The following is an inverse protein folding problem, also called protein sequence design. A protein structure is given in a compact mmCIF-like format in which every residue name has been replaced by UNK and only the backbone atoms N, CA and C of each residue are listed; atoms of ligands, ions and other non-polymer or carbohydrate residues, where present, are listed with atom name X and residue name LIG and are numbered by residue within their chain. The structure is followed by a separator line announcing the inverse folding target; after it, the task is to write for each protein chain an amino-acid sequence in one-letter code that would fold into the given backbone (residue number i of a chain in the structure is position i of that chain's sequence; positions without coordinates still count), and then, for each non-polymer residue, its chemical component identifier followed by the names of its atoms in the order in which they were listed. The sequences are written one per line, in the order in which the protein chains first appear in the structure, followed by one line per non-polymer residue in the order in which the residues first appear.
data_IF_110729483114
#
_entry.id   IF_110729483114
#
_cell.length_a   1.000
_cell.length_b   1.000
_cell.length_c   1.000
_cell.angle_alpha   90.00
_cell.angle_beta   90.00
_cell.angle_gamma   90.00
#
_symmetry.space_group_name_H-M   'P 1'
#
loop_
_entity.id
_entity.type
_entity.pdbx_description
1 polymer ?
#
# COMPACT_ATOMS: atom_id res chain seq x y z
N UNK A 1 13.04 2.28 2.51
CA UNK A 1 11.96 3.05 2.96
C UNK A 1 11.67 2.73 4.66
N UNK A 2 11.55 3.69 5.58
CA UNK A 2 10.63 3.75 6.74
C UNK A 2 9.45 4.12 6.60
N UNK A 3 8.95 2.40 7.77
CA UNK A 3 7.70 2.40 7.76
C UNK A 3 7.40 1.52 9.02
N UNK A 4 6.07 1.68 9.65
CA UNK A 4 5.99 0.89 10.65
C UNK A 4 5.14 -0.85 10.41
N UNK A 5 5.76 -1.64 10.83
CA UNK A 5 5.11 -2.95 10.53
C UNK A 5 3.78 -3.02 11.26
N UNK A 6 2.91 -3.63 10.63
CA UNK A 6 1.63 -4.11 11.07
C UNK A 6 1.55 -5.13 12.65
N UNK A 7 0.32 -5.70 12.72
CA UNK A 7 0.30 -6.48 14.01
C UNK A 7 0.94 -7.41 14.58
N UNK A 8 1.68 -7.73 13.66
CA UNK A 8 2.43 -9.48 13.49
C UNK A 8 3.90 -9.15 13.40
N UNK A 9 5.04 -10.23 13.78
CA UNK A 9 6.40 -9.98 13.44
C UNK A 9 6.85 -10.19 12.04
N UNK A 10 7.93 -9.86 11.67
CA UNK A 10 8.37 -10.15 10.54
C UNK A 10 9.57 -10.36 10.08
N UNK A 11 9.96 -11.73 9.66
CA UNK A 11 11.44 -11.78 9.77
C UNK A 11 12.05 -11.50 8.83
N UNK A 12 13.38 -11.12 9.16
CA UNK A 12 14.55 -11.03 8.06
C UNK A 12 14.60 -11.34 6.67
N UNK A 13 15.00 -10.94 5.52
CA UNK A 13 14.74 -11.50 4.04
C UNK A 13 13.13 -11.55 3.63
N UNK A 14 12.26 -11.65 4.39
CA UNK A 14 10.42 -11.60 3.83
C UNK A 14 10.45 -9.86 2.77
N UNK A 15 9.77 -10.75 1.67
CA UNK A 15 9.15 -9.06 0.87
C UNK A 15 7.42 -8.81 1.44
N UNK A 16 7.52 -7.82 1.87
CA UNK A 16 6.52 -7.17 2.86
C UNK A 16 5.79 -6.50 1.49
N UNK A 17 4.31 -6.08 1.88
CA UNK A 17 3.35 -5.10 1.58
C UNK A 17 2.79 -4.34 1.81
N UNK A 18 2.22 -3.35 1.47
CA UNK A 18 1.29 -2.66 2.11
C UNK A 18 -0.18 -3.59 2.66
N UNK A 19 -0.65 -2.77 3.70
CA UNK A 19 -2.13 -3.45 4.66
C UNK A 19 -2.48 -3.70 2.96
N UNK A 20 -3.70 -4.54 3.27
CA UNK A 20 -4.81 -4.29 2.48
C UNK A 20 -5.51 -3.30 2.66
N UNK A 21 -6.27 -2.95 1.52
CA UNK A 21 -7.10 -1.15 1.60
C UNK A 21 -8.43 -1.71 2.27
N UNK A 22 -9.53 -1.19 2.74
CA UNK A 22 -10.09 -1.04 3.54
C UNK A 22 -11.34 -1.18 1.93
N UNK A 23 -11.78 -1.73 1.64
CA UNK A 23 -12.92 -2.13 0.27
C UNK A 23 -13.87 -1.20 0.29
N UNK A 24 -14.95 -1.85 -0.16
CA UNK A 24 -15.81 -0.92 -0.84
C UNK A 24 -16.60 0.18 0.26
N UNK A 25 -16.40 0.29 1.51
CA UNK A 25 -16.86 1.08 2.99
C UNK A 25 -16.08 2.68 2.33
N UNK A 26 -14.74 3.02 2.23
CA UNK A 26 -13.98 3.80 1.99
C UNK A 26 -13.42 4.13 0.18
N UNK A 27 -14.64 3.49 -0.19
CA UNK A 27 -14.26 3.86 -1.86
C UNK A 27 -15.66 4.01 -2.36
N UNK A 28 -15.47 5.10 -3.66
CA UNK A 28 -16.48 6.06 -4.20
C UNK A 28 -17.46 6.61 -3.00
N UNK A 29 -16.44 7.16 -2.37
CA UNK A 29 -17.53 7.77 -1.16
C UNK A 29 -17.66 9.05 -1.50
N UNK A 30 -19.03 9.99 -1.19
CA UNK A 30 -19.69 11.10 -1.74
C UNK A 30 -18.97 12.60 -1.01
N UNK A 31 -18.55 13.35 -2.19
CA UNK A 31 -18.51 14.76 -1.14
C UNK A 31 -20.11 15.31 -0.73
N UNK A 32 -19.53 15.43 0.46
CA UNK A 32 -20.98 16.12 1.07
C UNK A 32 -20.92 17.67 1.21
N UNK A 33 -20.22 18.30 0.52
CA UNK A 33 -20.44 19.90 -0.20
C UNK A 33 -19.67 19.94 -1.30
N UNK A 34 -19.87 20.63 -1.87
CA UNK A 34 -19.32 21.32 -3.07
C UNK A 34 -18.16 22.34 -2.72
N UNK A 35 -16.80 22.09 -2.77
CA UNK A 35 -15.50 22.66 -2.97
C UNK A 35 -14.88 23.21 -3.77
N UNK A 36 -14.64 24.24 -3.63
CA UNK A 36 -13.80 25.27 -4.51
C UNK A 36 -12.58 25.13 -5.04
N UNK A 37 -11.86 25.38 -6.42
CA UNK A 37 -10.53 25.15 -6.21
C UNK A 37 -9.80 25.86 -5.35
N UNK A 38 -8.50 25.17 -5.07
CA UNK A 38 -7.79 26.26 -4.26
C UNK A 38 -8.52 25.82 -1.95
N UNK A 39 -8.93 24.69 -2.21
CA UNK A 39 -8.85 24.19 -0.44
C UNK A 39 -8.18 23.62 -0.38
N UNK A 40 -8.12 23.17 0.45
CA UNK A 40 -7.31 21.54 1.37
C UNK A 40 -8.34 21.02 1.71
N UNK A 41 -9.56 21.41 2.68
CA UNK A 41 -10.66 20.61 3.17
C UNK A 41 -11.60 20.25 2.65
N UNK A 42 -11.12 19.08 2.35
CA UNK A 42 -12.60 17.91 1.80
C UNK A 42 -13.62 16.93 2.67
N UNK A 43 -14.80 17.17 2.45
CA UNK A 43 -15.52 16.64 3.60
C UNK A 43 -16.39 15.70 2.86
N UNK A 44 -16.19 14.04 2.98
CA UNK A 44 -16.97 12.92 2.31
C UNK A 44 -17.76 12.47 3.36
N UNK A 45 -18.81 11.33 2.50
CA UNK A 45 -19.90 10.56 3.82
C UNK A 45 -18.88 9.23 3.04
N UNK A 46 -18.98 8.28 4.20
CA UNK A 46 -18.48 6.89 3.77
C UNK A 46 -19.56 6.02 3.68
N UNK A 47 -18.67 4.69 2.85
CA UNK A 47 -20.19 4.11 2.68
C UNK A 47 -20.82 2.72 3.88
N UNK A 48 -19.70 3.21 4.88
CA UNK A 48 -19.82 1.99 6.16
C UNK A 48 -18.95 2.41 6.75
N UNK A 49 -17.85 1.40 7.64
CA UNK A 49 -17.03 1.48 8.45
C UNK A 49 -16.53 2.76 9.25
N UNK A 50 -16.23 2.61 11.02
CA UNK A 50 -15.90 3.60 11.20
C UNK A 50 -13.74 4.07 10.67
N UNK A 51 -13.80 4.92 10.87
CA UNK A 51 -12.28 5.85 10.51
C UNK A 51 -11.74 6.42 11.81
N UNK A 52 -10.89 5.61 12.04
CA UNK A 52 -10.03 6.08 13.93
C UNK A 52 -9.58 7.48 13.40
N UNK A 53 -9.23 8.22 14.08
CA UNK A 53 -8.21 9.80 14.07
C UNK A 53 -7.32 8.77 13.49
N UNK A 54 -6.28 10.15 12.27
CA UNK A 54 -5.56 10.01 11.63
C UNK A 54 -5.16 8.45 10.99
N UNK A 55 -5.85 8.02 10.80
CA UNK A 55 -5.87 6.19 10.07
C UNK A 55 -5.48 6.88 8.49
N UNK A 56 -5.50 7.59 7.71
CA UNK A 56 -5.47 8.01 6.82
C UNK A 56 -4.29 9.24 6.21
N UNK A 57 -3.55 9.72 7.66
CA UNK A 57 -2.65 10.23 7.58
C UNK A 57 -1.28 9.88 6.91
N UNK A 58 -0.83 10.85 6.21
CA UNK A 58 0.63 10.58 4.93
C UNK A 58 -0.39 9.49 3.99
N UNK A 59 -1.46 9.13 3.82
CA UNK A 59 -2.01 8.38 2.85
C UNK A 59 -2.60 9.31 1.69
N UNK A 60 -3.70 8.70 0.65
CA UNK A 60 -4.05 9.58 -0.06
C UNK A 60 -6.12 9.44 -0.40
N UNK A 61 -6.21 10.51 -1.09
CA UNK A 61 -7.50 10.71 -1.46
C UNK A 61 -7.36 11.19 -2.43
N UNK A 62 -7.92 10.27 -3.37
CA UNK A 62 -8.20 10.69 -4.72
C UNK A 62 -9.87 10.34 -5.26
N UNK A 63 -10.00 11.58 -6.49
CA UNK A 63 -11.19 11.54 -7.17
C UNK A 63 -11.05 10.64 -8.18
N UNK A 64 -12.22 9.86 -7.95
CA UNK A 64 -12.45 8.39 -9.05
C UNK A 64 -12.76 8.73 -10.20
N UNK A 65 -14.36 9.81 -9.58
CA UNK A 65 -15.45 9.99 -10.63
C UNK A 65 -16.05 11.15 -10.68
N UNK A 66 -16.56 12.06 -11.65
CA UNK A 66 -17.52 13.08 -12.00
C UNK A 66 -15.89 14.39 -12.06
N UNK A 67 -17.07 15.42 -11.20
CA UNK A 67 -16.31 16.29 -11.20
C UNK A 67 -15.07 16.68 -10.46
N UNK A 68 -14.07 16.77 -11.16
CA UNK A 68 -12.84 17.14 -10.34
C UNK A 68 -12.00 15.04 -10.64
N UNK A 69 -12.19 14.38 -11.46
CA UNK A 69 -11.59 13.43 -11.61
C UNK A 69 -10.25 13.11 -11.41
N UNK A 70 -9.34 12.38 -11.38
CA UNK A 70 -8.03 11.99 -11.63
C UNK A 70 -7.21 13.36 -10.82
N UNK A 71 -7.80 13.69 -9.64
CA UNK A 71 -6.90 14.14 -8.90
C UNK A 71 -6.60 13.42 -7.44
N UNK A 72 -5.46 13.31 -7.50
CA UNK A 72 -4.38 12.77 -6.11
C UNK A 72 -4.47 13.85 -5.02
N UNK A 73 -4.37 13.42 -4.04
CA UNK A 73 -3.75 14.79 -2.69
C UNK A 73 -3.67 13.76 -1.67
N UNK A 74 -2.53 14.25 -1.13
CA UNK A 74 -2.20 13.78 0.31
C UNK A 74 -2.60 14.17 1.32
N UNK A 75 -3.31 13.24 2.57
CA UNK A 75 -4.08 13.46 3.50
C UNK A 75 -2.80 14.08 4.49
N UNK A 76 -3.28 15.23 5.12
CA UNK A 76 -2.11 15.74 6.44
C UNK A 76 -2.77 15.29 7.21
N UNK A 77 -4.46 15.27 7.89
CA UNK A 77 -5.02 14.67 9.24
C UNK A 77 -6.66 14.94 8.78
N UNK A 78 -7.08 13.88 9.92
CA UNK A 78 -8.47 14.04 10.15
C UNK A 78 -8.94 13.59 11.45
N UNK A 79 -9.59 14.16 11.80
CA UNK A 79 -10.45 13.27 12.97
C UNK A 79 -10.83 11.38 12.92
N UNK A 80 -11.65 11.25 14.21
CA UNK A 80 -12.17 10.01 14.22
C UNK A 80 -13.67 10.06 13.53
N UNK A 81 -14.09 9.08 12.93
CA UNK A 81 -15.24 9.18 12.29
C UNK A 81 -16.47 7.76 12.58
N UNK A 82 -17.64 7.91 13.15
CA UNK A 82 -18.41 7.00 13.72
C UNK A 82 -19.63 6.42 12.55
N UNK A 83 -19.12 6.03 11.87
CA UNK A 83 -19.97 6.18 9.84
C UNK A 83 -21.44 6.12 11.20
N UNK A 84 -22.22 5.28 11.92
CA UNK A 84 -23.40 5.48 12.04
C UNK A 84 -23.72 6.58 12.74
N UNK A 85 -23.56 7.64 13.60
CA UNK A 85 -23.70 8.64 14.66
C UNK A 85 -23.33 10.06 13.42
N UNK A 86 -21.97 10.20 12.81
CA UNK A 86 -21.46 11.28 12.03
C UNK A 86 -21.95 11.06 10.60
N UNK A 87 -22.51 12.19 10.19
CA UNK A 87 -22.84 12.52 8.84
C UNK A 87 -22.12 12.42 7.79
N UNK A 88 -20.67 13.13 8.04
CA UNK A 88 -19.43 13.21 7.12
C UNK A 88 -18.07 13.24 7.79
N UNK A 89 -16.99 12.58 7.27
CA UNK A 89 -15.63 13.54 7.73
C UNK A 89 -14.99 14.30 7.30
N UNK A 90 -14.20 15.01 7.36
CA UNK A 90 -13.59 16.28 6.83
C UNK A 90 -12.21 15.91 6.79
N UNK A 91 -11.29 15.59 5.74
CA UNK A 91 -9.64 15.83 5.57
C UNK A 91 -9.15 17.19 5.62
N UNK A 92 -7.77 16.71 6.20
CA UNK A 92 -6.93 18.26 5.44
C UNK A 92 -6.08 17.43 4.80
N UNK A 93 -5.85 17.74 3.30
CA UNK A 93 -4.87 17.78 2.56
C UNK A 93 -3.60 18.32 2.49
N UNK A 94 -2.93 18.37 1.76
CA UNK A 94 -1.46 18.90 2.22
C UNK A 94 -1.20 19.89 1.07
N UNK A 95 -1.94 19.20 -0.46
CA UNK A 95 -2.10 20.13 -1.58
C UNK A 95 -3.61 20.66 -1.70
N UNK A 96 -3.85 21.59 -2.19
CA UNK A 96 -4.98 22.49 -2.60
C UNK A 96 -5.41 21.46 -4.04
N UNK A 97 -6.86 21.30 -4.50
CA UNK A 97 -7.91 21.03 -4.85
C UNK A 97 -7.32 22.19 -6.73
N UNK A 98 -6.96 21.45 -7.32
CA UNK A 98 -7.00 22.30 -8.74
C UNK A 98 -7.86 22.46 -9.23
N UNK A 99 -9.28 21.26 -9.24
CA UNK A 99 -10.50 21.45 -10.02
C UNK A 99 -11.06 21.64 -8.57
N UNK A 100 -12.53 22.01 -9.09
CA UNK A 100 -13.74 21.95 -7.61
C UNK A 100 -14.13 21.08 -7.65
N UNK A 101 -14.85 20.65 -6.57
CA UNK A 101 -15.86 19.60 -6.78
C UNK A 101 -17.19 19.32 -6.82
N UNK A 102 -18.21 19.23 -6.38
CA UNK A 102 -19.35 18.92 -6.69
C UNK A 102 -19.99 17.92 -5.46
N UNK A 103 -21.26 18.04 -4.79
CA UNK A 103 -21.94 17.24 -4.09
C UNK A 103 -22.08 15.57 -4.86
N UNK A 104 -21.65 15.53 -6.27
CA UNK A 104 -21.54 14.56 -6.68
C UNK A 104 -20.60 13.81 -7.13
N UNK A 105 -19.59 14.06 -6.79
CA UNK A 105 -17.87 13.74 -6.91
C UNK A 105 -17.76 12.34 -6.08
N UNK A 106 -17.02 11.37 -6.29
CA UNK A 106 -16.58 10.52 -5.54
C UNK A 106 -15.33 10.56 -5.63
N UNK A 107 -15.18 9.73 -4.29
CA UNK A 107 -13.57 10.06 -3.86
C UNK A 107 -13.40 8.44 -3.06
N UNK A 108 -12.01 8.08 -3.34
CA UNK A 108 -11.72 7.15 -2.50
C UNK A 108 -10.29 7.15 -1.76
N UNK A 109 -10.24 7.00 -0.16
CA UNK A 109 -9.11 6.61 0.25
C UNK A 109 -8.52 5.58 0.54
N UNK A 110 -6.77 5.53 0.53
CA UNK A 110 -5.88 5.14 0.68
C UNK A 110 -4.68 5.17 1.63
N UNK A 111 -4.76 4.60 2.97
CA UNK A 111 -3.88 4.48 3.91
C UNK A 111 -2.05 4.51 3.42
N UNK A 112 -1.69 5.08 4.10
CA UNK A 112 0.22 5.38 3.78
C UNK A 112 0.86 3.70 3.71
N UNK A 113 1.12 3.39 2.47
CA UNK A 113 1.59 1.92 2.12
C UNK A 113 2.64 1.82 3.16
N UNK A 114 3.18 2.31 4.12
CA UNK A 114 4.27 2.29 5.10
C UNK A 114 3.91 2.99 6.34
N UNK A 115 2.24 3.29 6.55
CA UNK A 115 1.74 2.89 8.15
C UNK A 115 1.67 1.72 8.46
N UNK A 116 1.48 0.18 7.87
CA UNK A 116 0.67 -1.01 8.39
C UNK A 116 1.31 -2.19 7.89
N UNK A 117 2.98 -2.01 7.19
CA UNK A 117 3.35 -3.27 6.75
C UNK A 117 3.18 -4.67 7.19
N UNK A 118 2.34 -5.36 6.31
CA UNK A 118 2.68 -6.72 6.22
C UNK A 118 3.84 -7.66 5.82
N UNK A 119 3.69 -8.88 5.90
CA UNK A 119 4.16 -9.66 4.63
C UNK A 119 3.36 -10.20 3.81
N UNK A 120 4.38 -10.15 2.55
CA UNK A 120 3.24 -10.65 1.38
C UNK A 120 2.78 -11.73 1.77
N UNK A 121 1.40 -11.80 1.56
CA UNK A 121 0.75 -13.00 1.44
C UNK A 121 0.61 -13.52 0.05
N UNK A 122 0.45 -15.17 0.20
CA UNK A 122 -0.03 -15.67 -1.26
C UNK A 122 -1.18 -15.26 -2.84
N UNK A 123 -2.47 -14.78 -1.64
CA UNK A 123 -2.86 -13.82 -2.40
C UNK A 123 -3.02 -12.38 -2.27
N UNK A 124 -2.26 -11.49 -3.12
CA UNK A 124 -2.04 -10.22 -2.93
C UNK A 124 -2.54 -9.10 -2.70
N UNK A 125 -2.85 -8.61 -1.94
CA UNK A 125 -4.14 -7.28 -1.61
C UNK A 125 -3.45 -6.11 -1.73
N UNK A 126 -2.21 -6.01 -1.77
CA UNK A 126 -1.52 -4.66 -1.91
C UNK A 126 -0.30 -4.42 -2.91
N UNK A 127 0.30 -3.55 -3.19
CA UNK A 127 1.96 -3.34 -3.82
C UNK A 127 2.52 -3.48 -3.01
N UNK A 128 3.71 -4.52 -3.32
CA UNK A 128 5.71 -4.67 -2.53
C UNK A 128 5.66 -3.38 -2.21
N UNK A 129 6.18 -3.01 -0.93
CA UNK A 129 7.29 -2.08 -0.62
C UNK A 129 8.01 -2.47 0.21
N UNK A 130 8.60 -3.28 0.40
CA UNK A 130 10.15 -3.31 0.31
C UNK A 130 10.56 -4.84 1.04
N UNK A 131 11.58 -5.27 1.18
CA UNK A 131 11.93 -6.43 2.11
C UNK A 131 12.82 -6.09 3.54
N UNK A 132 12.23 -6.69 4.10
CA UNK A 132 13.32 -6.28 5.81
C UNK A 132 14.54 -7.35 5.76
N UNK A 133 15.33 -6.32 6.55
CA UNK A 133 16.51 -6.67 6.64
C UNK A 133 17.24 -7.52 7.61
N UNK A 134 15.67 -7.07 8.68
CA UNK A 134 15.77 -7.59 10.36
C UNK A 134 14.72 -8.36 10.66
N UNK A 135 14.66 -8.89 11.39
CA UNK A 135 13.81 -9.30 12.23
C UNK A 135 13.16 -7.67 13.15
N UNK A 136 12.05 -7.95 12.75
CA UNK A 136 10.59 -7.09 13.06
C UNK A 136 9.83 -7.23 13.38
N UNK A 137 9.55 -6.52 14.90
CA UNK A 137 8.78 -6.78 16.28
C UNK A 137 7.03 -6.18 15.75
N UNK A 138 6.00 -6.91 15.91
CA UNK A 138 4.80 -6.09 15.40
C UNK A 138 4.80 -4.56 16.30
N UNK A 139 4.03 -3.98 15.24
CA UNK A 139 3.78 -2.48 15.62
C UNK A 139 5.10 -1.52 15.75
N UNK A 140 6.47 -2.62 15.72
CA UNK A 140 7.51 -1.39 15.73
C UNK A 140 7.84 -0.92 13.94
N UNK A 141 8.57 0.73 14.35
CA UNK A 141 9.27 1.48 12.73
C UNK A 141 10.63 0.68 12.80
N UNK A 142 10.74 0.67 11.07
CA UNK A 142 12.01 0.12 11.38
C UNK A 142 12.13 0.45 9.45
N UNK A 143 13.32 -0.04 8.66
CA UNK A 143 13.50 0.26 7.41
C UNK A 143 13.39 -0.76 6.60
N UNK A 144 12.67 -0.72 5.79
CA UNK A 144 12.53 -1.38 4.35
C UNK A 144 13.20 -1.37 2.94
N UNK A 145 14.17 -2.78 2.72
CA UNK A 145 15.00 -1.97 1.61
C UNK A 145 13.92 -2.30 0.18
N UNK A 146 14.43 -1.21 -1.11
CA UNK A 146 13.41 -1.15 -1.85
C UNK A 146 14.42 -1.33 -3.17
N UNK A 147 15.70 -1.02 -3.22
CA UNK A 147 16.83 -1.03 -4.21
C UNK A 147 18.25 -1.95 -3.51
N UNK A 148 18.86 -2.21 -4.94
CA UNK A 148 19.97 -3.09 -4.46
C UNK A 148 19.85 -4.21 -3.92
N UNK A 149 21.21 -5.35 -3.40
CA UNK A 149 21.30 -6.72 -3.18
C UNK A 149 20.65 -6.87 -1.84
N UNK A 150 19.83 -7.77 -2.18
CA UNK A 150 19.59 -8.33 -0.25
C UNK A 150 18.95 -9.41 -0.61
N UNK A 151 19.54 -10.13 0.25
CA UNK A 151 19.16 -11.59 0.88
C UNK A 151 17.43 -11.76 0.65
N UNK A 152 16.90 -12.44 0.01
CA UNK A 152 15.55 -12.45 0.03
C UNK A 152 14.87 -14.55 -0.19
N UNK A 153 13.86 -14.62 0.71
CA UNK A 153 13.23 -16.04 0.55
C UNK A 153 12.88 -16.06 -0.77
N UNK A 154 13.46 -17.69 -1.21
CA UNK A 154 12.51 -18.20 -2.42
C UNK A 154 11.95 -19.39 -2.36
N UNK A 155 10.84 -19.07 -3.10
CA UNK A 155 10.23 -20.29 -3.25
C UNK A 155 10.40 -20.92 -4.66
N UNK A 156 10.56 -22.24 -4.55
CA UNK A 156 10.90 -22.90 -5.81
C UNK A 156 12.18 -22.40 -6.67
N UNK A 157 12.47 -23.17 -7.94
CA UNK A 157 13.85 -22.59 -8.36
C UNK A 157 14.33 -21.23 -8.74
N UNK A 158 14.51 -20.56 -8.59
CA UNK A 158 14.86 -19.20 -9.30
C UNK A 158 16.01 -18.89 -10.60
N UNK A 159 15.92 -18.92 -11.55
CA UNK A 159 16.84 -18.49 -12.28
C UNK A 159 18.15 -17.10 -12.83
N UNK A 160 19.35 -17.79 -12.28
CA UNK A 160 19.97 -16.13 -12.75
C UNK A 160 20.03 -15.43 -13.56
N UNK A 161 20.07 -14.32 -13.15
CA UNK A 161 19.57 -13.25 -14.12
C UNK A 161 18.16 -12.89 -14.47
N UNK A 162 17.38 -13.95 -13.90
CA UNK A 162 16.12 -13.57 -13.92
C UNK A 162 14.93 -12.46 -13.13
N UNK A 163 13.81 -12.20 -14.27
CA UNK A 163 12.93 -11.47 -13.23
C UNK A 163 12.22 -12.56 -11.93
N UNK A 164 12.32 -11.76 -10.43
CA UNK A 164 11.73 -12.27 -9.92
C UNK A 164 10.15 -11.41 -9.34
N UNK A 165 9.35 -12.21 -9.11
CA UNK A 165 7.80 -11.61 -8.35
C UNK A 165 7.40 -11.95 -7.06
N UNK A 166 6.75 -11.82 -6.58
CA UNK A 166 6.06 -12.15 -4.84
C UNK A 166 5.63 -13.32 -5.83
N UNK A 167 5.55 -14.46 -4.43
CA UNK A 167 5.65 -15.68 -4.15
C UNK A 167 4.03 -15.94 -3.84
N UNK A 168 2.69 -16.31 -4.96
CA UNK A 168 1.50 -17.07 -4.62
C UNK A 168 2.15 -18.15 -3.71
N UNK A 169 2.75 -18.69 -3.60
CA UNK A 169 2.77 -20.06 -2.92
C UNK A 169 3.35 -20.08 -1.26
N UNK A 170 4.31 -19.17 -0.90
CA UNK A 170 4.97 -19.03 -0.09
C UNK A 170 5.05 -18.15 0.02
N UNK A 171 4.54 -17.74 1.23
CA UNK A 171 4.23 -16.16 2.01
C UNK A 171 5.19 -15.00 2.06
N UNK A 172 5.54 -14.07 1.72
CA UNK A 172 7.29 -13.22 2.24
C UNK A 172 8.09 -13.98 0.91
N UNK A 173 8.45 -14.47 -0.10
CA UNK A 173 9.10 -15.33 -0.46
C UNK A 173 9.25 -14.45 -2.15
N UNK A 174 9.97 -14.61 -2.89
CA UNK A 174 10.08 -14.19 -4.47
C UNK A 174 9.83 -15.97 -5.09
N UNK A 175 9.69 -15.67 -6.48
CA UNK A 175 9.63 -16.89 -6.97
C UNK A 175 9.76 -16.01 -8.41
N UNK A 176 10.29 -17.01 -9.96
CA UNK A 176 10.10 -16.76 -11.25
C UNK A 176 9.49 -16.14 -11.19
N UNK A 177 9.21 -15.03 -12.22
CA UNK A 177 8.24 -14.34 -13.63
C UNK A 177 7.95 -15.96 -14.17
N UNK A 178 6.84 -16.51 -13.96
CA UNK A 178 6.78 -17.43 -15.79
C UNK A 178 5.14 -16.96 -15.73
N UNK A 179 4.59 -17.96 -16.66
CA UNK A 179 3.78 -17.79 -17.79
C UNK A 179 2.33 -18.08 -16.88
N UNK A 180 2.33 -18.43 -15.98
CA UNK A 180 1.03 -19.13 -15.02
C UNK A 180 0.42 -17.76 -14.56
N UNK A 181 -0.23 -17.55 -13.01
CA UNK A 181 -0.97 -16.66 -12.11
C UNK A 181 0.32 -15.46 -12.02
N UNK A 182 1.26 -15.53 -11.91
CA UNK A 182 2.08 -14.51 -11.95
C UNK A 182 2.48 -13.29 -13.09
N UNK A 183 2.02 -13.58 -14.17
CA UNK A 183 2.51 -12.71 -15.43
C UNK A 183 1.83 -11.56 -15.15
N UNK A 184 1.40 -11.15 -13.73
CA UNK A 184 0.54 -9.81 -13.67
C UNK A 184 1.24 -9.46 -12.33
N UNK A 185 1.59 -9.70 -12.09
CA UNK A 185 2.51 -9.24 -10.53
C UNK A 185 3.48 -8.58 -11.16
N UNK A 186 3.18 -7.79 -10.01
CA UNK A 186 4.83 -6.69 -9.52
C UNK A 186 6.08 -7.33 -9.80
N UNK A 187 6.98 -6.99 -10.77
CA UNK A 187 8.11 -7.57 -10.93
C UNK A 187 9.26 -6.60 -9.91
N UNK A 188 9.82 -7.52 -8.77
CA UNK A 188 10.42 -7.28 -7.61
C UNK A 188 11.68 -6.84 -8.08
N UNK A 189 12.55 -7.41 -8.69
CA UNK A 189 14.12 -7.24 -9.54
C UNK A 189 14.66 -8.52 -10.14
N UNK A 190 16.14 -8.44 -10.31
CA UNK A 190 16.58 -9.69 -10.59
C UNK A 190 17.64 -10.72 -9.79
N UNK A 191 17.56 -12.08 -10.19
CA UNK A 191 18.09 -12.57 -9.42
C UNK A 191 19.98 -12.55 -9.78
N UNK A 192 20.78 -12.53 -8.75
CA UNK A 192 22.31 -12.28 -8.66
C UNK A 192 22.89 -13.21 -8.49
N UNK A 193 22.42 -14.41 -7.29
CA UNK A 193 22.83 -15.58 -7.27
C UNK A 193 21.61 -16.54 -6.48
N UNK A 194 21.66 -17.99 -7.21
CA UNK A 194 20.79 -18.74 -6.87
C UNK A 194 21.20 -19.38 -5.45
N UNK A 195 20.22 -20.55 -4.59
CA UNK A 195 20.13 -21.01 -3.75
C UNK A 195 18.93 -22.26 -3.56
N UNK A 196 19.05 -23.17 -3.20
CA UNK A 196 18.39 -23.97 -3.28
C UNK A 196 16.75 -23.29 -2.35
N UNK A 197 15.37 -23.81 -3.30
CA UNK A 197 14.14 -23.92 -2.78
C UNK A 197 14.28 -23.78 -1.83
N UNK A 198 13.72 -22.82 -0.69
CA UNK A 198 13.65 -22.06 0.82
C UNK A 198 14.38 -22.16 1.22
N UNK A 199 15.35 -21.18 0.55
CA UNK A 199 16.43 -20.71 1.60
C UNK A 199 16.15 -19.55 0.44
N UNK A 200 17.54 -18.18 0.99
CA UNK A 200 17.56 -16.66 0.80
C UNK A 200 18.48 -17.16 -0.48
N UNK A 201 18.01 -16.18 -1.60
CA UNK A 201 19.11 -16.30 -2.89
C UNK A 201 19.22 -14.65 -2.72
N UNK A 202 20.41 -13.97 -3.53
CA UNK A 202 20.43 -12.82 -4.33
C UNK A 202 19.87 -12.26 -5.01
N UNK A 203 19.03 -10.92 -4.77
CA UNK A 203 18.43 -10.74 -5.30
C UNK A 203 18.43 -9.00 -5.76
N UNK A 204 19.38 -8.51 -6.79
CA UNK A 204 18.69 -7.06 -7.07
C UNK A 204 17.00 -6.61 -6.81
N UNK A 205 17.30 -5.71 -5.84
CA UNK A 205 15.70 -4.81 -5.71
C UNK A 205 15.65 -3.76 -6.48
N UNK A 206 14.29 -3.70 -6.85
CA UNK A 206 13.78 -2.41 -8.02
C UNK A 206 12.35 -2.55 -7.80
N UNK A 207 12.06 -2.03 -6.17
CA UNK A 207 10.76 -2.26 -6.04
C UNK A 207 9.97 -0.37 -6.01
N UNK A 208 11.18 0.43 -6.28
CA UNK A 208 10.50 1.71 -6.51
C UNK A 208 11.15 2.77 -5.39
N UNK A 209 11.38 3.64 -5.95
CA UNK A 209 12.22 4.87 -5.53
C UNK A 209 11.85 5.13 -3.74
#
# INVERSE_FOLDING_TARGET
RYGKNGGSGITAGKVVQSKARVGADHTNCTATAAVAAGETAISIETNGTDITADQYAEGYLWVNDVNGEGQCLRIKTHNAHDHSDDASISFTCYDDLATALTTSSQLSLMENPYSAVIVAPTTHTGPAVGVTTIDMTASYYGWFQTGGPAAVLTDGTITLTGPVVRSNGTAGAVEVLDSDDDAESQVLGQTMAVNATTEYSLIWLNIGP
#
